data_IF_835304407289
#
_entry.id   IF_835304407289
#
_cell.length_a   1.000
_cell.length_b   1.000
_cell.length_c   1.000
_cell.angle_alpha   90.00
_cell.angle_beta   90.00
_cell.angle_gamma   90.00
#
_symmetry.space_group_name_H-M   'P 1'
#
loop_
_entity.id
_entity.type
_entity.pdbx_description
1 polymer ?
#
# COMPACT_ATOMS: atom_id res chain seq x y z
N UNK A 1 39.01 -43.88 -74.39
CA UNK A 1 39.97 -44.47 -73.71
C UNK A 1 40.73 -43.46 -73.33
N UNK A 2 40.52 -43.19 -72.23
CA UNK A 2 41.64 -43.52 -70.55
C UNK A 2 43.56 -42.66 -71.05
N UNK A 3 43.83 -42.19 -69.69
CA UNK A 3 43.85 -41.47 -68.93
C UNK A 3 44.82 -40.35 -68.67
N UNK A 4 44.61 -39.34 -67.95
CA UNK A 4 45.33 -39.25 -66.80
C UNK A 4 45.68 -38.29 -66.60
N UNK A 5 45.13 -38.17 -65.10
CA UNK A 5 44.65 -36.65 -64.23
C UNK A 5 44.50 -37.58 -62.92
N UNK A 6 44.63 -38.24 -62.90
CA UNK A 6 44.55 -39.14 -61.27
C UNK A 6 45.36 -39.10 -59.85
N UNK A 7 46.71 -38.29 -60.26
CA UNK A 7 47.98 -37.86 -59.47
C UNK A 7 47.79 -37.08 -58.62
N UNK A 8 46.89 -36.09 -58.81
CA UNK A 8 46.86 -34.94 -57.83
C UNK A 8 45.98 -34.66 -56.79
N UNK A 9 44.64 -35.54 -56.72
CA UNK A 9 43.45 -35.20 -55.86
C UNK A 9 44.02 -36.30 -54.86
N UNK A 10 44.47 -37.45 -55.06
CA UNK A 10 44.70 -38.42 -53.98
C UNK A 10 45.71 -37.89 -52.60
N UNK A 11 46.29 -37.36 -53.21
CA UNK A 11 47.84 -36.42 -52.18
C UNK A 11 46.92 -35.24 -51.10
N UNK A 12 45.64 -34.78 -51.39
CA UNK A 12 44.89 -33.55 -50.65
C UNK A 12 44.35 -34.21 -49.44
N UNK A 13 43.47 -35.27 -49.91
CA UNK A 13 42.12 -35.71 -48.96
C UNK A 13 43.18 -36.69 -47.91
N UNK A 14 43.71 -36.26 -47.86
CA UNK A 14 44.83 -37.85 -46.21
C UNK A 14 45.38 -36.92 -45.34
N UNK A 15 45.47 -35.20 -45.75
CA UNK A 15 45.88 -34.26 -44.65
C UNK A 15 45.57 -33.33 -44.57
N UNK A 16 43.93 -33.52 -44.12
CA UNK A 16 43.05 -32.36 -43.80
C UNK A 16 43.07 -33.26 -42.33
N UNK A 17 43.50 -32.27 -41.20
CA UNK A 17 43.02 -32.25 -40.11
C UNK A 17 41.60 -32.83 -39.41
N UNK A 18 40.87 -33.61 -39.31
CA UNK A 18 39.66 -33.97 -38.73
C UNK A 18 38.98 -32.58 -38.27
N UNK A 19 38.09 -31.64 -38.64
CA UNK A 19 37.30 -30.58 -37.81
C UNK A 19 37.35 -30.99 -36.57
N UNK A 20 38.21 -30.84 -35.77
CA UNK A 20 38.36 -30.75 -34.09
C UNK A 20 37.22 -29.75 -33.66
N UNK A 21 36.08 -30.84 -33.23
CA UNK A 21 34.82 -30.51 -32.26
C UNK A 21 34.91 -29.91 -31.62
N UNK A 22 34.93 -28.00 -32.04
CA UNK A 22 34.78 -27.23 -31.36
C UNK A 22 33.69 -27.50 -29.87
N UNK A 23 34.04 -27.70 -29.09
CA UNK A 23 33.62 -27.77 -27.45
C UNK A 23 32.83 -26.37 -27.34
N UNK A 24 31.38 -26.11 -27.06
CA UNK A 24 31.38 -24.68 -27.15
C UNK A 24 32.17 -24.31 -25.99
N UNK A 25 32.47 -23.19 -25.93
CA UNK A 25 33.37 -22.27 -24.99
C UNK A 25 33.15 -21.86 -24.05
N UNK A 26 33.75 -21.65 -23.22
CA UNK A 26 33.05 -21.72 -21.69
C UNK A 26 32.02 -20.63 -21.33
N UNK A 27 32.48 -19.82 -21.91
CA UNK A 27 31.54 -17.80 -21.87
C UNK A 27 30.12 -18.84 -22.48
N UNK A 28 29.94 -19.67 -23.92
CA UNK A 28 28.71 -19.72 -24.20
C UNK A 28 28.05 -20.63 -23.30
N UNK A 29 28.95 -21.75 -22.62
CA UNK A 29 27.95 -22.82 -21.33
C UNK A 29 27.63 -21.66 -20.39
N UNK A 30 28.38 -21.11 -19.60
CA UNK A 30 27.66 -20.00 -18.74
C UNK A 30 26.23 -18.95 -18.79
N UNK A 31 26.75 -18.50 -20.77
CA UNK A 31 25.36 -17.62 -20.76
C UNK A 31 24.03 -18.72 -21.15
N UNK A 32 24.31 -20.32 -21.41
CA UNK A 32 23.32 -21.21 -21.64
C UNK A 32 22.43 -21.49 -20.21
N UNK A 33 23.73 -21.30 -19.23
CA UNK A 33 23.43 -22.07 -17.43
C UNK A 33 22.46 -20.62 -17.35
N UNK A 34 23.04 -19.76 -17.53
CA UNK A 34 22.21 -18.22 -16.83
C UNK A 34 20.97 -17.79 -17.33
N UNK A 35 20.78 -18.21 -19.05
CA UNK A 35 19.33 -18.28 -19.80
C UNK A 35 18.42 -19.29 -18.69
N UNK A 36 18.90 -20.44 -18.87
CA UNK A 36 18.02 -21.64 -18.09
C UNK A 36 17.97 -21.47 -16.75
N UNK A 37 18.47 -20.81 -16.02
CA UNK A 37 19.07 -20.62 -14.54
C UNK A 37 17.42 -19.42 -14.48
N UNK A 38 17.40 -18.37 -15.62
CA UNK A 38 16.53 -17.01 -15.75
C UNK A 38 14.94 -17.67 -16.05
N UNK A 39 15.13 -18.66 -17.20
CA UNK A 39 13.88 -19.43 -17.33
C UNK A 39 13.10 -20.00 -16.42
N UNK A 40 14.07 -20.74 -15.97
CA UNK A 40 13.21 -21.66 -14.68
C UNK A 40 13.09 -21.00 -13.63
N UNK A 41 13.47 -20.06 -12.85
CA UNK A 41 12.58 -18.87 -12.28
C UNK A 41 12.03 -18.63 -12.84
N UNK A 42 11.64 -17.60 -14.13
CA UNK A 42 10.11 -17.75 -14.34
C UNK A 42 9.27 -18.17 -14.65
N UNK A 43 9.58 -19.35 -14.97
CA UNK A 43 8.06 -20.42 -15.01
C UNK A 43 7.92 -21.11 -13.55
N UNK A 44 9.05 -20.83 -12.58
CA UNK A 44 8.24 -20.80 -11.33
C UNK A 44 7.68 -19.89 -10.84
N UNK A 45 7.94 -18.22 -11.35
CA UNK A 45 6.92 -17.15 -10.88
C UNK A 45 5.64 -17.43 -11.17
N UNK A 46 5.73 -17.41 -12.50
CA UNK A 46 4.71 -18.19 -13.59
C UNK A 46 3.27 -19.10 -13.01
N UNK A 47 3.77 -19.60 -12.27
CA UNK A 47 3.48 -21.18 -12.11
C UNK A 47 2.96 -20.61 -10.35
N UNK A 48 3.65 -20.03 -9.49
CA UNK A 48 3.25 -19.55 -8.27
C UNK A 48 2.06 -18.48 -8.55
N UNK A 49 1.91 -17.46 -9.29
CA UNK A 49 0.96 -16.53 -9.45
C UNK A 49 0.17 -17.49 -10.30
N UNK A 50 -0.27 -18.34 -11.20
CA UNK A 50 -1.26 -18.67 -11.02
C UNK A 50 -1.68 -19.93 -10.11
N UNK A 51 -0.75 -20.67 -9.11
CA UNK A 51 -1.38 -20.63 -8.03
C UNK A 51 -2.21 -20.21 -6.98
N UNK A 52 -1.67 -18.78 -6.98
CA UNK A 52 -2.35 -17.96 -6.01
C UNK A 52 -3.73 -17.06 -6.52
N UNK A 53 -3.52 -16.86 -8.03
CA UNK A 53 -5.09 -16.27 -8.39
C UNK A 53 -6.21 -17.45 -8.12
N UNK A 54 -5.64 -18.91 -7.96
CA UNK A 54 -6.46 -19.94 -8.07
C UNK A 54 -7.28 -19.71 -6.72
N UNK A 55 -6.01 -19.65 -5.95
CA UNK A 55 -6.23 -19.89 -4.14
C UNK A 55 -7.27 -18.45 -3.42
N UNK A 56 -6.96 -17.38 -4.43
CA UNK A 56 -7.59 -16.06 -4.08
C UNK A 56 -9.16 -16.17 -4.52
N UNK A 57 -9.32 -16.73 -5.66
CA UNK A 57 -10.88 -17.22 -6.24
C UNK A 57 -11.44 -18.28 -5.76
N UNK A 58 -10.65 -19.68 -4.57
CA UNK A 58 -11.74 -19.85 -3.61
C UNK A 58 -11.60 -19.48 -1.83
N UNK A 59 -10.49 -18.31 -2.01
CA UNK A 59 -11.23 -17.70 -0.53
C UNK A 59 -12.43 -16.91 -0.95
N UNK A 60 -12.04 -16.23 -1.92
CA UNK A 60 -13.48 -15.64 -2.26
C UNK A 60 -14.82 -16.26 -2.15
N UNK A 61 -14.74 -17.73 -2.81
CA UNK A 61 -15.66 -18.58 -3.14
C UNK A 61 -16.38 -18.88 -1.80
N UNK A 62 -15.30 -19.41 -0.59
CA UNK A 62 -15.29 -19.30 0.60
C UNK A 62 -16.29 -18.75 1.89
N UNK A 63 -15.56 -17.14 1.45
CA UNK A 63 -15.89 -16.25 2.27
C UNK A 63 -17.47 -16.19 2.06
N UNK A 64 -18.04 -16.30 0.80
CA UNK A 64 -19.61 -15.73 0.14
C UNK A 64 -19.96 -17.40 0.75
N UNK A 65 -19.96 -18.55 0.59
CA UNK A 65 -20.44 -19.77 1.22
C UNK A 65 -20.66 -19.98 2.77
N UNK A 66 -19.70 -19.11 3.69
CA UNK A 66 -19.83 -18.88 4.74
C UNK A 66 -20.48 -17.82 5.33
N UNK A 67 -21.69 -16.71 4.41
CA UNK A 67 -22.01 -15.87 5.09
C UNK A 67 -21.20 -14.95 5.98
N UNK A 68 -20.06 -14.84 5.92
CA UNK A 68 -18.77 -13.94 6.70
C UNK A 68 -18.99 -12.75 6.50
N UNK A 69 -19.58 -11.87 7.08
CA UNK A 69 -19.51 -10.72 6.95
C UNK A 69 -18.62 -9.97 6.88
N UNK A 70 -18.61 -8.12 6.42
CA UNK A 70 -17.24 -7.56 6.07
C UNK A 70 -16.04 -8.01 6.99
N UNK A 71 -17.06 -7.62 8.05
CA UNK A 71 -15.91 -7.51 9.36
C UNK A 71 -15.53 -8.76 10.44
N UNK A 72 -15.15 -10.07 9.59
CA UNK A 72 -15.43 -10.96 9.76
C UNK A 72 -13.81 -11.84 10.09
N UNK A 73 -13.27 -11.87 11.45
CA UNK A 73 -11.91 -12.12 11.00
C UNK A 73 -11.58 -13.46 10.85
N UNK A 74 -10.54 -13.18 10.44
CA UNK A 74 -10.11 -14.68 9.71
C UNK A 74 -8.28 -15.14 10.00
N UNK A 75 -8.28 -15.83 10.77
CA UNK A 75 -6.46 -15.46 11.26
C UNK A 75 -5.76 -16.61 10.42
N UNK A 76 -4.74 -16.00 10.32
CA UNK A 76 -3.60 -16.26 9.13
C UNK A 76 -3.55 -17.85 9.47
N UNK A 77 -3.44 -18.20 10.50
CA UNK A 77 -2.93 -19.75 10.81
C UNK A 77 -4.15 -20.34 9.91
N UNK A 78 -5.39 -20.22 11.11
CA UNK A 78 -6.45 -20.55 10.28
C UNK A 78 -6.60 -20.77 8.43
N UNK A 79 -6.44 -19.92 8.11
CA UNK A 79 -6.85 -19.67 6.02
C UNK A 79 -5.81 -20.53 5.94
N UNK A 80 -4.39 -20.66 6.71
CA UNK A 80 -3.32 -21.57 5.96
C UNK A 80 -3.59 -23.31 6.20
N UNK A 81 -3.93 -23.64 7.10
CA UNK A 81 -4.49 -24.69 7.28
C UNK A 81 -5.35 -25.02 6.39
N UNK A 82 -6.25 -24.43 6.72
CA UNK A 82 -7.65 -24.61 5.84
C UNK A 82 -7.75 -24.68 4.20
N UNK A 83 -6.64 -23.67 3.52
CA UNK A 83 -6.54 -24.09 2.41
C UNK A 83 -5.07 -24.51 1.54
N UNK A 84 -4.40 -25.14 2.13
CA UNK A 84 -2.92 -25.88 2.69
C UNK A 84 -2.07 -25.12 1.73
N UNK A 85 -1.86 -24.17 2.23
CA UNK A 85 -0.65 -22.90 1.57
C UNK A 85 0.02 -22.32 2.44
N UNK A 86 0.73 -21.76 1.63
CA UNK A 86 2.33 -20.90 2.26
C UNK A 86 1.52 -19.62 2.63
N UNK A 87 2.57 -19.09 3.69
CA UNK A 87 2.53 -17.55 3.69
C UNK A 87 2.40 -16.78 2.72
N UNK A 88 3.08 -16.93 1.65
CA UNK A 88 3.69 -16.17 0.60
C UNK A 88 2.60 -16.53 -0.31
N UNK A 89 2.14 -17.68 -0.27
CA UNK A 89 1.18 -17.43 -1.47
C UNK A 89 0.05 -16.55 -0.35
N UNK A 90 -0.51 -17.21 0.20
CA UNK A 90 -1.70 -16.54 1.12
C UNK A 90 -1.44 -14.20 0.80
N UNK A 91 -0.57 -14.19 1.33
CA UNK A 91 -0.42 -12.53 1.38
C UNK A 91 -0.45 -12.38 -0.67
N UNK A 92 0.20 -13.04 -1.60
CA UNK A 92 -0.49 -12.66 -2.67
C UNK A 92 -1.53 -13.18 -3.13
N UNK A 93 -2.00 -13.88 -2.98
CA UNK A 93 -3.52 -14.37 -2.95
C UNK A 93 -4.35 -12.98 -2.65
N UNK A 94 -4.11 -12.45 -1.07
CA UNK A 94 -4.86 -12.01 -0.39
C UNK A 94 -4.54 -9.55 -1.23
N UNK A 95 -3.74 -10.08 -2.08
CA UNK A 95 -3.38 -8.82 -2.93
C UNK A 95 -4.16 -8.76 -3.92
N UNK A 96 -4.76 -10.31 -4.36
CA UNK A 96 -5.09 -9.93 -5.31
C UNK A 96 -7.13 -9.93 -5.61
N UNK A 97 -7.71 -9.85 -4.12
CA UNK A 97 -9.08 -9.98 -4.24
C UNK A 97 -9.10 -9.17 -2.35
N UNK A 98 -10.29 -8.71 -2.23
CA UNK A 98 -10.01 -7.44 -1.18
C UNK A 98 -10.29 -8.05 -0.06
N UNK A 99 -9.36 -8.95 0.20
CA UNK A 99 -8.50 -9.56 1.78
C UNK A 99 -7.74 -8.89 2.24
N UNK A 100 -7.80 -7.99 3.29
CA UNK A 100 -6.91 -7.04 4.07
C UNK A 100 -6.07 -7.67 5.55
N UNK A 101 -4.73 -7.51 4.96
CA UNK A 101 -4.48 -7.83 6.73
C UNK A 101 -4.01 -7.27 7.35
N UNK A 102 -3.91 -7.56 8.68
CA UNK A 102 -3.59 -6.83 10.19
C UNK A 102 -2.88 -7.46 11.23
N UNK A 103 -2.83 -6.78 11.70
CA UNK A 103 -1.96 -7.42 13.03
C UNK A 103 -2.94 -7.25 14.56
N UNK A 104 -3.31 -8.16 15.30
CA UNK A 104 -3.95 -8.38 16.51
C UNK A 104 -3.41 -8.99 17.39
N UNK A 105 -3.87 -7.94 19.18
CA UNK A 105 -2.68 -8.67 19.69
C UNK A 105 -3.85 -9.59 20.70
N UNK A 106 -3.50 -11.18 21.02
CA UNK A 106 -4.68 -11.76 21.99
C UNK A 106 -3.71 -12.37 22.71
N UNK A 107 -3.69 -12.07 24.05
CA UNK A 107 -2.84 -12.57 25.08
C UNK A 107 -1.95 -12.07 24.99
N UNK A 108 -1.19 -11.28 24.68
CA UNK A 108 -0.09 -10.29 24.35
C UNK A 108 0.73 -11.28 23.27
N UNK A 109 0.36 -12.02 22.89
CA UNK A 109 0.61 -12.53 21.30
C UNK A 109 0.30 -11.48 20.34
N UNK A 110 1.21 -11.36 19.44
CA UNK A 110 1.13 -9.92 18.36
C UNK A 110 0.08 -11.74 16.72
N UNK A 111 -0.80 -11.54 16.31
CA UNK A 111 -1.08 -12.55 15.37
C UNK A 111 -1.30 -11.67 14.09
N UNK A 112 -1.48 -12.39 12.96
CA UNK A 112 -1.85 -12.14 12.12
C UNK A 112 -2.88 -12.34 11.19
N UNK A 113 -4.05 -11.34 11.14
CA UNK A 113 -5.80 -11.81 11.05
C UNK A 113 -5.77 -11.23 9.68
N UNK A 114 -6.92 -11.24 9.08
CA UNK A 114 -7.47 -10.91 7.99
C UNK A 114 -8.92 -10.65 7.87
N UNK A 115 -9.51 -9.32 6.67
CA UNK A 115 -10.44 -9.25 7.31
C UNK A 115 -11.09 -9.26 5.75
N UNK A 116 -12.81 -8.82 5.13
CA UNK A 116 -13.18 -8.97 3.61
C UNK A 116 -13.37 -7.13 3.90
N UNK A 117 -13.42 -6.64 4.77
CA UNK A 117 -13.39 -4.85 5.09
C UNK A 117 -11.70 -4.74 5.10
N UNK A 118 -11.31 -3.49 4.49
CA UNK A 118 -10.14 -2.48 5.04
C UNK A 118 -10.29 -2.12 6.51
N UNK A 119 -9.26 -2.93 7.30
CA UNK A 119 -9.17 -2.48 8.82
C UNK A 119 -9.49 -1.41 9.38
N UNK A 120 -10.60 -1.23 10.34
CA UNK A 120 -10.51 0.03 11.44
C UNK A 120 -9.25 0.70 11.78
N UNK A 121 -8.83 1.77 11.15
CA UNK A 121 -7.36 2.71 11.51
C UNK A 121 -7.62 3.04 12.97
N UNK A 122 -6.37 2.40 13.76
CA UNK A 122 -6.50 3.14 15.03
C UNK A 122 -6.32 4.52 15.40
N UNK A 123 -6.70 5.53 16.23
CA UNK A 123 -6.12 6.97 16.27
C UNK A 123 -4.52 6.78 16.50
N UNK A 124 -4.40 5.73 17.37
CA UNK A 124 -2.61 5.21 17.67
C UNK A 124 -1.38 4.88 16.04
N UNK A 125 -2.38 4.79 14.68
CA UNK A 125 -1.80 4.56 13.88
C UNK A 125 -2.10 5.51 12.75
N UNK A 126 -2.63 6.57 13.07
CA UNK A 126 -2.62 7.77 12.60
C UNK A 126 -1.05 8.67 12.20
N UNK A 127 -1.04 8.86 10.86
CA UNK A 127 -0.10 10.27 10.89
C UNK A 127 0.16 11.15 11.64
N UNK A 128 1.33 11.78 11.89
CA UNK A 128 1.06 12.93 13.05
C UNK A 128 0.04 14.16 12.74
N UNK A 129 0.30 14.40 11.35
CA UNK A 129 -1.19 15.46 11.01
C UNK A 129 -2.48 15.08 11.00
N UNK A 130 -2.56 13.69 10.25
CA UNK A 130 -4.05 13.09 10.32
C UNK A 130 -3.93 12.60 12.27
N UNK A 131 -3.41 12.34 13.07
CA UNK A 131 -3.83 12.92 14.56
C UNK A 131 -3.79 14.01 15.29
N UNK A 132 -3.10 14.90 14.95
CA UNK A 132 -3.67 16.58 14.84
C UNK A 132 -4.95 16.90 14.67
N UNK A 133 -5.59 16.07 13.14
CA UNK A 133 -6.86 16.85 12.74
C UNK A 133 -8.13 16.33 13.66
N UNK A 134 -7.31 14.81 14.04
CA UNK A 134 -8.67 13.76 14.77
C UNK A 134 -8.71 14.76 16.19
N UNK A 135 -7.66 14.99 16.67
CA UNK A 135 -7.92 15.60 17.96
C UNK A 135 -8.88 17.00 17.82
N UNK A 136 -8.44 17.84 16.64
CA UNK A 136 -9.60 19.15 16.30
C UNK A 136 -10.34 18.39 16.29
N UNK A 137 -11.26 17.43 15.53
CA UNK A 137 -12.52 16.69 15.05
C UNK A 137 -13.35 16.14 16.77
N UNK A 138 -12.76 15.91 17.11
CA UNK A 138 -13.07 15.45 18.46
C UNK A 138 -13.30 16.52 19.54
N UNK A 139 -11.99 17.54 19.44
CA UNK A 139 -12.71 18.65 20.42
C UNK A 139 -13.70 19.82 19.58
N UNK A 140 -13.88 19.75 18.37
CA UNK A 140 -14.93 20.72 17.59
C UNK A 140 -14.10 22.07 17.56
N UNK A 141 -12.79 22.18 18.09
CA UNK A 141 -11.94 23.19 17.58
C UNK A 141 -10.96 23.03 17.12
N UNK A 142 -9.79 24.22 16.09
CA UNK A 142 -8.73 23.59 15.72
C UNK A 142 -7.38 24.11 16.64
N UNK A 143 -7.85 25.38 17.32
CA UNK A 143 -6.99 26.23 18.09
C UNK A 143 -7.25 26.28 19.60
N UNK A 144 -7.94 27.31 19.98
CA UNK A 144 -8.73 27.89 21.38
C UNK A 144 -10.19 27.51 21.30
N UNK A 145 -10.64 26.53 22.53
CA UNK A 145 -11.84 26.43 22.53
C UNK A 145 -13.05 27.55 22.20
N UNK A 146 -12.30 28.52 22.83
CA UNK A 146 -13.38 29.74 22.40
C UNK A 146 -14.02 30.04 20.78
N UNK A 147 -13.08 29.35 19.63
CA UNK A 147 -13.24 29.77 18.47
C UNK A 147 -13.77 28.81 17.67
N UNK A 148 -13.81 27.63 18.44
CA UNK A 148 -14.89 26.59 17.98
C UNK A 148 -14.53 25.98 16.20
N UNK A 149 -15.02 25.34 15.80
CA UNK A 149 -14.86 24.61 14.53
C UNK A 149 -14.78 25.76 13.37
N UNK A 150 -13.95 25.90 13.01
CA UNK A 150 -14.20 27.21 11.78
C UNK A 150 -14.77 26.37 10.66
N UNK A 151 -15.45 27.34 9.72
CA UNK A 151 -15.79 26.81 8.33
C UNK A 151 -14.52 27.56 7.54
N UNK A 152 -13.58 28.58 7.91
CA UNK A 152 -12.73 28.47 6.73
C UNK A 152 -11.47 29.13 8.12
N UNK A 153 -10.29 28.91 7.73
CA UNK A 153 -9.27 28.66 8.22
C UNK A 153 -7.87 28.99 7.67
N UNK A 154 -6.76 29.91 7.92
CA UNK A 154 -6.04 30.50 6.98
C UNK A 154 -4.50 29.26 7.35
N UNK A 155 -4.50 28.50 6.22
CA UNK A 155 -3.39 27.49 5.93
C UNK A 155 -2.26 27.58 7.29
N UNK A 156 -2.22 29.02 6.98
CA UNK A 156 -1.05 29.05 8.01
C UNK A 156 -1.11 29.45 9.52
N UNK A 157 -1.87 29.59 10.00
CA UNK A 157 -3.06 29.56 10.84
C UNK A 157 -3.32 27.88 11.65
N UNK A 158 -3.80 27.40 10.44
CA UNK A 158 -3.94 25.94 10.71
C UNK A 158 -2.45 24.84 10.97
N UNK A 159 -1.56 25.56 10.39
CA UNK A 159 -0.30 24.90 10.95
C UNK A 159 0.40 25.92 12.02
N UNK A 160 0.62 26.51 12.46
CA UNK A 160 0.75 27.37 13.91
C UNK A 160 0.17 26.73 14.88
N UNK A 161 -0.84 26.28 14.59
CA UNK A 161 -2.02 24.99 15.63
C UNK A 161 -1.10 24.42 15.82
N UNK A 162 -0.79 23.43 14.65
CA UNK A 162 -0.36 22.11 14.62
C UNK A 162 1.15 22.07 14.90
N UNK A 163 2.27 23.10 15.02
CA UNK A 163 3.56 23.32 15.10
C UNK A 163 3.50 22.89 16.77
N UNK A 164 2.82 23.72 17.66
CA UNK A 164 2.06 24.12 19.10
C UNK A 164 1.86 22.66 19.56
N UNK A 165 1.28 21.39 18.51
CA UNK A 165 0.46 20.05 19.28
C UNK A 165 2.00 19.39 19.77
N UNK A 166 1.24 18.41 20.34
CA UNK A 166 2.52 17.36 20.89
C UNK A 166 2.44 16.12 19.20
N UNK A 167 1.93 16.27 18.03
CA UNK A 167 1.70 15.39 17.19
C UNK A 167 3.02 16.39 15.88
N UNK A 168 3.60 17.34 16.13
CA UNK A 168 4.26 18.02 15.25
C UNK A 168 5.78 17.25 15.26
N UNK A 169 6.14 16.94 13.87
CA UNK A 169 6.80 16.05 13.24
C UNK A 169 7.80 16.45 12.79
N UNK A 170 8.06 17.89 13.07
CA UNK A 170 9.03 19.16 12.02
C UNK A 170 8.68 18.70 10.42
N UNK A 171 7.35 18.05 10.33
CA UNK A 171 7.00 18.22 8.43
C UNK A 171 6.43 19.68 8.23
N UNK A 172 6.17 19.69 7.32
CA UNK A 172 6.44 21.69 6.40
C UNK A 172 4.54 21.33 6.60
N UNK A 173 3.96 22.68 6.12
CA UNK A 173 2.70 23.00 5.90
C UNK A 173 1.90 22.68 4.55
N UNK A 174 2.78 21.96 4.02
CA UNK A 174 2.26 21.22 2.91
C UNK A 174 1.19 20.07 3.08
N UNK A 175 1.91 19.17 4.47
CA UNK A 175 1.39 17.72 4.54
C UNK A 175 0.20 18.15 5.35
N UNK A 176 -0.12 19.33 6.52
CA UNK A 176 -1.17 19.29 6.93
C UNK A 176 -2.41 19.73 6.23
N UNK A 177 -2.22 20.43 4.57
CA UNK A 177 -3.28 21.24 3.56
C UNK A 177 -3.14 19.99 3.00
N UNK A 178 -2.31 18.65 2.76
CA UNK A 178 -2.89 17.59 1.87
C UNK A 178 -3.74 16.71 3.04
N UNK A 179 -3.36 16.50 4.29
CA UNK A 179 -4.10 15.98 5.25
C UNK A 179 -5.33 15.83 5.35
N UNK A 180 -5.81 17.40 5.32
CA UNK A 180 -7.02 17.93 5.04
C UNK A 180 -7.60 17.62 4.02
N UNK A 181 -7.53 17.88 2.94
CA UNK A 181 -7.93 16.88 1.63
C UNK A 181 -8.12 15.70 1.22
N UNK A 182 -7.19 14.88 1.97
CA UNK A 182 -6.97 13.29 1.71
C UNK A 182 -7.84 12.41 3.05
N UNK A 183 -8.16 13.38 4.02
CA UNK A 183 -9.02 12.76 4.90
C UNK A 183 -10.49 13.57 4.71
N UNK A 184 -10.92 14.44 3.32
CA UNK A 184 -11.99 14.68 2.84
C UNK A 184 -12.95 16.20 3.96
N UNK A 185 -11.93 16.40 4.56
CA UNK A 185 -12.59 17.05 6.06
C UNK A 185 -13.14 18.12 5.26
N UNK A 186 -12.58 18.87 4.26
CA UNK A 186 -12.62 20.18 3.76
C UNK A 186 -11.51 20.28 2.42
N UNK A 187 -11.46 21.59 1.77
CA UNK A 187 -10.57 21.87 0.49
C UNK A 187 -9.87 22.87 0.79
N UNK A 188 -9.01 23.47 -0.33
CA UNK A 188 -7.80 23.94 -0.30
C UNK A 188 -8.71 25.20 -1.35
N UNK A 189 -8.40 26.53 -0.86
CA UNK A 189 -8.93 27.74 -1.99
C UNK A 189 -8.26 28.79 -1.46
N UNK A 190 -7.99 29.62 -2.34
CA UNK A 190 -7.70 30.97 -2.11
C UNK A 190 -8.93 32.10 -2.06
N UNK A 191 -8.87 33.02 -1.01
CA UNK A 191 -9.97 33.86 -0.70
C UNK A 191 -8.67 35.18 -0.83
N UNK A 192 -10.04 35.94 -1.32
CA UNK A 192 -9.27 37.50 -1.54
C UNK A 192 -9.17 38.14 -0.30
N UNK A 193 -8.21 38.87 0.54
CA UNK A 193 -8.48 39.84 1.46
C UNK A 193 -9.45 40.76 1.34
N UNK A 194 -10.20 41.33 2.30
CA UNK A 194 -10.72 42.70 2.32
C UNK A 194 -10.22 43.80 1.83
N UNK A 195 -10.85 44.58 0.71
CA UNK A 195 -9.84 45.78 0.56
C UNK A 195 -9.62 46.53 1.19
N UNK A 196 -8.44 47.07 0.79
CA UNK A 196 -7.30 47.74 1.53
C UNK A 196 -5.95 47.13 1.79
N UNK A 197 -5.69 46.15 1.51
CA UNK A 197 -4.13 45.28 1.76
C UNK A 197 -4.34 44.50 0.58
N UNK A 198 -2.80 45.22 -0.35
CA UNK A 198 -2.55 44.60 -1.65
C UNK A 198 -2.62 43.39 -1.93
N UNK A 199 -3.66 43.07 -2.97
CA UNK A 199 -4.16 41.60 -4.00
C UNK A 199 -3.05 41.01 -3.06
N UNK A 200 -3.42 40.11 -2.18
CA UNK A 200 -3.00 39.28 -1.89
C UNK A 200 -4.13 37.66 -1.43
N UNK A 201 -4.30 36.99 -2.59
CA UNK A 201 -4.86 35.96 -2.50
C UNK A 201 -4.02 34.85 -0.95
N UNK A 202 -4.86 34.96 -0.31
CA UNK A 202 -4.44 33.95 1.23
C UNK A 202 -5.26 32.51 0.76
N UNK A 203 -4.08 31.08 1.16
CA UNK A 203 -4.38 30.27 0.71
C UNK A 203 -5.33 29.85 2.02
N UNK A 204 -6.72 29.61 2.04
CA UNK A 204 -7.21 28.79 3.15
C UNK A 204 -8.04 27.41 2.96
N UNK A 205 -8.06 26.86 4.38
CA UNK A 205 -8.67 25.49 4.32
C UNK A 205 -10.53 26.19 4.40
N UNK A 206 -11.14 25.47 3.46
CA UNK A 206 -12.45 25.14 3.53
C UNK A 206 -12.65 24.05 4.16
N UNK A 207 -12.91 24.03 5.56
CA UNK A 207 -14.21 23.25 6.52
C UNK A 207 -15.01 22.99 6.29
N UNK A 208 -15.50 21.34 5.77
CA UNK A 208 -17.22 21.66 5.90
C UNK A 208 -16.93 21.52 7.50
N UNK A 209 -18.57 21.53 7.59
CA UNK A 209 -19.46 21.51 8.83
C UNK A 209 -18.72 20.08 10.19
N UNK A 210 -18.59 20.85 11.14
CA UNK A 210 -17.93 19.77 12.27
C UNK A 210 -18.49 18.36 11.87
N UNK A 211 -19.91 18.11 11.93
CA UNK A 211 -20.71 16.81 12.20
C UNK A 211 -19.91 16.13 10.71
N UNK A 212 -20.20 16.70 9.31
CA UNK A 212 -20.00 16.14 8.17
C UNK A 212 -18.46 15.91 7.59
N UNK A 213 -17.53 17.04 8.56
CA UNK A 213 -16.03 16.53 8.85
C UNK A 213 -15.55 15.38 9.28
N UNK A 214 -16.76 15.09 10.34
CA UNK A 214 -16.20 13.92 11.42
C UNK A 214 -16.61 12.73 10.33
N UNK A 215 -18.18 12.82 9.94
CA UNK A 215 -18.05 11.50 9.10
C UNK A 215 -17.30 11.25 7.73
N UNK A 216 -17.16 12.46 7.13
CA UNK A 216 -15.95 12.14 6.09
C UNK A 216 -14.35 11.50 6.83
N UNK A 217 -14.03 12.18 7.87
CA UNK A 217 -12.81 11.62 8.38
C UNK A 217 -13.07 9.90 8.94
N UNK A 218 -13.81 9.72 9.71
CA UNK A 218 -14.68 8.08 10.03
C UNK A 218 -14.69 7.37 8.87
N UNK A 219 -15.13 7.98 7.35
CA UNK A 219 -15.23 7.00 6.56
C UNK A 219 -13.65 6.84 5.76
N UNK A 220 -13.03 8.02 5.56
CA UNK A 220 -12.29 8.45 4.66
C UNK A 220 -10.84 7.98 5.33
N UNK A 221 -10.53 8.31 6.55
CA UNK A 221 -9.04 7.99 7.57
C UNK A 221 -9.38 6.84 8.21
N UNK A 222 -11.10 6.60 9.10
CA UNK A 222 -10.34 6.01 10.09
C UNK A 222 -10.73 4.60 9.98
N UNK A 223 -11.64 4.49 8.60
CA UNK A 223 -12.21 3.41 7.99
C UNK A 223 -13.69 2.77 8.69
N UNK A 224 -13.75 3.33 9.65
CA UNK A 224 -15.20 3.40 10.14
C UNK A 224 -16.40 4.55 10.15
N UNK A 225 -17.22 3.84 9.62
CA UNK A 225 -18.31 5.02 9.25
C UNK A 225 -19.09 5.16 10.59
N UNK A 226 -19.19 4.33 11.34
CA UNK A 226 -19.91 4.17 12.74
C UNK A 226 -19.37 4.76 14.14
N UNK A 227 -18.05 5.53 13.74
CA UNK A 227 -16.86 5.94 14.43
C UNK A 227 -17.66 6.83 15.88
N UNK A 228 -17.61 6.36 16.87
CA UNK A 228 -18.09 7.32 17.84
C UNK A 228 -17.32 8.59 18.75
N UNK A 229 -17.66 9.58 18.29
CA UNK A 229 -16.90 10.69 18.54
C UNK A 229 -17.28 11.02 20.18
N UNK A 230 -18.11 10.80 20.60
CA UNK A 230 -18.41 10.97 22.24
C UNK A 230 -17.37 10.10 23.33
N UNK A 231 -17.32 9.27 22.94
CA UNK A 231 -16.29 8.35 23.51
C UNK A 231 -14.89 9.18 23.68
N UNK A 232 -14.61 9.33 25.24
CA UNK A 232 -14.03 9.94 25.66
C UNK A 232 -12.72 8.89 25.66
N UNK A 233 -11.42 8.68 25.92
CA UNK A 233 -10.48 8.11 25.29
C UNK A 233 -9.18 9.35 26.23
N UNK A 234 -9.21 9.03 27.86
CA UNK A 234 -8.25 9.96 28.72
C UNK A 234 -7.02 9.92 28.59
N UNK A 235 -6.39 8.88 27.60
CA UNK A 235 -5.12 8.60 27.54
C UNK A 235 -4.54 9.62 26.54
N UNK A 236 -5.53 9.76 25.46
CA UNK A 236 -4.66 10.76 23.95
C UNK A 236 -4.25 11.88 24.27
N UNK A 237 -4.61 12.54 26.11
CA UNK A 237 -3.98 13.68 26.16
C UNK A 237 -2.77 14.04 27.78
N UNK A 238 -2.48 12.61 27.53
CA UNK A 238 -0.64 12.54 28.59
C UNK A 238 0.54 12.51 27.96
#
# INVERSE_FOLDING_TARGET
>A
MQNDTSDTLLNRILNEPEPVSQLPGRSFLQHVHAQTEADTQRQRKEKNRLNSEKLAEKICRWIKETGRGPDAVMYEADLKAFFKCSREELAIAASLIPLYSHQRELHDVRVMAYTAAPPVVLPSDLRPAERFLYHCLKRGYTGLKSEGWPVWIRTKSLYTHFMKSQYFDQLGQSVLSHAVTTSGIGTLAYRREPEGKKNRNTRVARMYPLEQAREAFATNTLKNPAFDWSVYDPNVDA
#
